data_IF_214686466109
#
_entry.id   IF_214686466109
#
_cell.length_a   1.000
_cell.length_b   1.000
_cell.length_c   1.000
_cell.angle_alpha   90.00
_cell.angle_beta   90.00
_cell.angle_gamma   90.00
#
_symmetry.space_group_name_H-M   'P 1'
#
loop_
_entity.id
_entity.type
_entity.pdbx_description
1 polymer ?
#
# COMPACT_ATOMS: atom_id res chain seq x y z
N UNK A 1 -5.41 -27.35 21.25
CA UNK A 1 -5.96 -26.26 20.19
C UNK A 1 -5.68 -24.65 20.65
N UNK A 2 -4.70 -24.35 20.56
CA UNK A 2 -4.65 -23.32 21.33
C UNK A 2 -4.56 -21.71 20.60
N UNK A 3 -5.65 -21.18 20.97
CA UNK A 3 -5.41 -19.80 21.78
C UNK A 3 -4.06 -19.24 21.01
N UNK A 4 -4.48 -18.31 19.95
CA UNK A 4 -3.11 -17.23 20.09
C UNK A 4 -4.03 -16.28 19.61
N UNK A 5 -4.06 -14.88 20.67
CA UNK A 5 -4.32 -13.56 20.68
C UNK A 5 -2.88 -13.16 20.13
N UNK A 6 -3.46 -12.17 19.28
CA UNK A 6 -2.53 -10.82 19.05
C UNK A 6 -3.22 -9.20 18.10
N UNK A 7 -2.90 -8.70 18.65
CA UNK A 7 -3.52 -7.50 18.86
C UNK A 7 -2.45 -6.14 17.49
N UNK A 8 -3.74 -5.29 16.94
CA UNK A 8 -2.97 -4.10 16.41
C UNK A 8 -4.04 -3.02 16.47
N UNK A 9 -3.71 -2.22 17.09
CA UNK A 9 -4.58 -0.88 17.91
C UNK A 9 -4.49 0.21 16.82
N UNK A 10 -6.00 0.26 16.62
CA UNK A 10 -6.47 1.41 16.28
C UNK A 10 -8.33 1.51 16.65
N UNK A 11 -8.46 1.71 18.10
CA UNK A 11 -9.85 2.22 18.34
C UNK A 11 -9.86 3.31 17.69
N UNK A 12 -11.13 3.67 16.65
CA UNK A 12 -12.32 4.46 17.33
C UNK A 12 -13.86 3.98 17.05
N UNK A 13 -14.65 3.91 17.32
CA UNK A 13 -15.97 3.23 16.98
C UNK A 13 -16.66 4.02 16.07
N UNK A 14 -16.48 4.16 14.77
CA UNK A 14 -16.97 5.04 13.89
C UNK A 14 -18.48 4.78 13.66
N UNK A 15 -19.34 5.90 13.87
CA UNK A 15 -20.78 5.80 14.45
C UNK A 15 -21.51 5.00 12.69
N UNK A 16 -22.09 4.66 12.73
CA UNK A 16 -23.27 4.15 11.48
C UNK A 16 -23.54 4.54 10.31
N UNK A 17 -23.46 6.71 10.24
CA UNK A 17 -24.02 7.29 9.40
C UNK A 17 -23.11 8.06 8.46
N UNK A 18 -21.91 7.54 7.94
CA UNK A 18 -21.22 8.83 6.84
C UNK A 18 -20.21 7.97 6.16
N UNK A 19 -21.31 7.60 4.68
CA UNK A 19 -20.71 7.38 3.31
C UNK A 19 -19.41 7.95 2.56
N UNK A 20 -18.49 8.71 3.71
CA UNK A 20 -17.44 9.97 3.18
C UNK A 20 -16.08 9.58 4.37
N UNK A 21 -16.12 8.84 4.89
CA UNK A 21 -14.84 8.56 6.16
C UNK A 21 -13.85 8.17 4.99
N UNK A 22 -12.51 8.98 5.17
CA UNK A 22 -11.27 8.85 4.23
C UNK A 22 -11.47 7.43 4.48
N UNK A 23 -11.10 6.86 5.62
CA UNK A 23 -10.47 5.65 6.10
C UNK A 23 -11.59 4.64 5.36
N UNK A 24 -12.91 5.00 5.17
CA UNK A 24 -14.11 4.12 4.60
C UNK A 24 -13.51 3.72 3.42
N UNK A 25 -13.04 4.93 2.16
CA UNK A 25 -12.67 5.25 0.93
C UNK A 25 -11.83 4.12 0.06
N UNK A 26 -10.53 4.59 0.86
CA UNK A 26 -9.41 4.29 1.36
C UNK A 26 -9.57 2.28 1.68
N UNK A 27 -10.40 2.12 2.50
CA UNK A 27 -11.12 1.12 2.62
C UNK A 27 -11.87 0.41 2.04
N UNK A 28 -12.36 0.95 0.90
CA UNK A 28 -13.01 0.14 0.28
C UNK A 28 -12.24 -0.42 -1.27
N UNK A 29 -11.80 0.81 -1.75
CA UNK A 29 -10.35 0.96 -2.59
C UNK A 29 -9.76 -0.35 -2.11
N UNK A 30 -8.66 -0.60 -1.50
CA UNK A 30 -7.96 -1.71 -1.36
C UNK A 30 -8.51 -3.38 -1.19
N UNK A 31 -9.56 -3.52 -0.45
CA UNK A 31 -10.38 -4.30 -0.71
C UNK A 31 -11.09 -4.97 -1.80
N UNK A 32 -11.73 -3.83 -2.99
CA UNK A 32 -12.18 -4.85 -3.87
C UNK A 32 -10.72 -4.36 -4.87
N UNK A 33 -9.91 -3.61 -5.42
CA UNK A 33 -9.11 -3.33 -6.38
C UNK A 33 -7.86 -4.13 -5.79
N UNK A 34 -7.52 -4.70 -4.30
CA UNK A 34 -6.53 -5.65 -4.42
C UNK A 34 -6.63 -7.12 -3.43
N UNK A 35 -7.50 -6.98 -2.21
CA UNK A 35 -7.89 -7.86 -1.95
C UNK A 35 -8.75 -9.03 -2.55
N UNK A 36 -9.94 -9.34 -3.18
CA UNK A 36 -10.93 -9.64 -3.49
C UNK A 36 -11.09 -9.66 -5.02
N UNK A 37 -9.87 -8.89 -6.00
CA UNK A 37 -9.23 -9.10 -7.34
C UNK A 37 -8.24 -10.00 -7.08
N UNK A 38 -7.97 -11.05 -6.17
CA UNK A 38 -6.65 -11.64 -5.79
C UNK A 38 -7.34 -13.18 -5.22
N UNK A 39 -8.22 -12.63 -4.50
CA UNK A 39 -8.50 -13.70 -3.41
C UNK A 39 -10.34 -14.37 -4.39
N UNK A 40 -10.29 -15.01 -5.08
CA UNK A 40 -11.28 -15.47 -6.25
C UNK A 40 -12.19 -16.25 -4.96
N UNK A 41 -13.42 -15.37 -4.41
CA UNK A 41 -13.99 -15.95 -3.79
C UNK A 41 -15.47 -14.89 -3.92
N UNK A 42 -16.85 -15.88 -4.05
CA UNK A 42 -18.40 -15.10 -3.46
C UNK A 42 -18.56 -14.63 -2.46
N UNK A 43 -19.35 -13.18 -3.39
CA UNK A 43 -20.04 -11.87 -2.68
C UNK A 43 -20.52 -12.01 -1.22
N UNK A 44 -20.50 -11.15 -0.81
CA UNK A 44 -21.25 -10.28 -0.23
C UNK A 44 -20.75 -8.79 0.21
N UNK A 45 -21.57 -7.93 0.10
CA UNK A 45 -21.32 -6.80 0.39
C UNK A 45 -21.66 -7.01 1.81
N UNK A 46 -20.90 -6.94 2.29
CA UNK A 46 -20.52 -6.18 4.20
C UNK A 46 -19.74 -5.33 4.29
N UNK A 47 -20.81 -4.30 5.49
CA UNK A 47 -20.00 -2.95 5.27
C UNK A 47 -18.33 -2.95 6.13
N UNK A 48 -17.56 -2.64 5.33
CA UNK A 48 -16.49 -2.62 5.37
C UNK A 48 -15.68 -1.61 6.85
N UNK A 49 -15.26 -2.81 7.66
CA UNK A 49 -14.78 -1.89 9.14
C UNK A 49 -12.77 -2.91 8.82
N UNK A 50 -11.71 -2.23 8.09
CA UNK A 50 -10.82 -2.62 8.21
C UNK A 50 -10.05 -3.52 9.17
N UNK A 51 -11.18 -4.89 9.54
CA UNK A 51 -10.47 -5.25 11.19
C UNK A 51 -9.85 -6.88 10.48
N UNK A 52 -8.90 -7.63 10.89
CA UNK A 52 -8.49 -9.00 11.08
C UNK A 52 -9.56 -9.99 10.77
N UNK A 53 -10.70 -9.88 10.87
CA UNK A 53 -11.87 -10.71 10.63
C UNK A 53 -12.71 -10.60 9.39
N UNK A 54 -12.36 -9.47 8.31
CA UNK A 54 -12.66 -9.41 7.44
C UNK A 54 -11.45 -9.79 6.48
N UNK A 55 -10.40 -9.73 6.83
CA UNK A 55 -8.95 -9.87 5.44
C UNK A 55 -9.23 -11.37 5.82
N UNK A 56 -9.44 -11.75 6.89
CA UNK A 56 -9.65 -13.51 7.22
C UNK A 56 -10.56 -14.37 6.79
N UNK A 57 -11.84 -13.36 6.47
CA UNK A 57 -12.90 -13.74 6.02
C UNK A 57 -12.51 -14.15 4.17
N UNK A 58 -11.85 -13.11 3.59
CA UNK A 58 -11.38 -12.57 2.36
C UNK A 58 -10.09 -13.25 1.96
N UNK A 59 -9.48 -14.54 3.21
CA UNK A 59 -8.64 -15.60 2.52
C UNK A 59 -7.38 -14.73 3.49
N UNK A 60 -7.07 -13.66 3.24
CA UNK A 60 -5.52 -13.16 4.15
C UNK A 60 -5.38 -13.81 5.41
N UNK A 61 -4.56 -14.73 5.66
CA UNK A 61 -3.97 -15.25 6.74
C UNK A 61 -2.91 -14.63 7.86
N UNK A 62 -2.29 -13.86 7.16
CA UNK A 62 -0.83 -13.34 7.84
C UNK A 62 -0.46 -11.77 7.34
N UNK A 63 -0.34 -10.55 7.60
CA UNK A 63 0.25 -9.85 7.18
C UNK A 63 1.67 -9.31 7.96
N UNK A 64 2.46 -9.10 7.07
CA UNK A 64 3.95 -8.71 7.59
C UNK A 64 4.44 -7.65 6.64
N UNK A 65 6.02 -7.04 7.67
CA UNK A 65 6.19 -5.85 6.90
C UNK A 65 7.27 -6.47 6.15
N UNK A 66 7.26 -6.30 5.04
CA UNK A 66 8.16 -6.31 3.63
C UNK A 66 9.84 -6.10 4.15
N UNK A 67 10.33 -5.09 4.85
CA UNK A 67 11.83 -4.77 5.71
C UNK A 67 12.03 -5.67 6.43
N UNK A 68 11.21 -6.73 7.13
CA UNK A 68 11.69 -7.68 8.27
C UNK A 68 11.48 -8.94 7.82
N UNK A 69 12.78 -9.70 8.70
CA UNK A 69 12.74 -11.10 8.20
C UNK A 69 11.52 -12.06 8.61
N UNK A 70 11.07 -12.75 7.14
CA UNK A 70 9.95 -13.19 7.32
C UNK A 70 10.42 -14.71 7.49
N UNK A 71 9.38 -16.11 7.68
CA UNK A 71 9.07 -17.05 7.77
C UNK A 71 8.78 -17.47 5.82
N UNK A 72 9.62 -18.41 5.51
CA UNK A 72 9.53 -18.68 4.08
C UNK A 72 8.21 -19.62 4.02
N UNK A 73 7.04 -19.23 3.13
CA UNK A 73 5.89 -20.21 2.96
C UNK A 73 5.47 -20.46 1.86
N UNK A 74 6.25 -21.54 0.85
CA UNK A 74 6.67 -21.79 -0.15
C UNK A 74 5.45 -21.80 -0.63
N UNK A 75 4.20 -22.39 -0.03
CA UNK A 75 2.89 -22.99 -0.20
C UNK A 75 1.79 -22.12 -0.41
N UNK A 76 2.06 -20.87 0.28
CA UNK A 76 1.10 -19.87 -0.06
C UNK A 76 1.60 -19.06 -0.99
N UNK A 77 0.64 -18.06 -1.77
CA UNK A 77 0.74 -17.12 -2.57
C UNK A 77 0.84 -15.46 -1.27
N UNK A 78 1.43 -14.38 -1.66
CA UNK A 78 1.96 -13.89 -1.25
C UNK A 78 1.19 -12.31 -2.00
N UNK A 79 0.48 -11.32 -1.36
CA UNK A 79 -0.20 -9.58 -1.53
C UNK A 79 0.51 -8.88 -1.49
N UNK A 80 1.77 -8.02 -2.27
CA UNK A 80 2.61 -7.13 -1.92
C UNK A 80 1.81 -5.96 -1.97
N UNK A 81 1.67 -5.15 -0.88
CA UNK A 81 1.22 -3.81 -1.24
C UNK A 81 2.08 -2.91 -0.58
N UNK A 82 2.84 -2.03 -1.82
CA UNK A 82 4.28 -1.77 -1.47
C UNK A 82 4.70 -0.28 -2.49
N UNK A 83 4.97 0.56 -1.75
CA UNK A 83 5.23 1.41 -2.05
C UNK A 83 6.99 1.13 -3.05
N UNK A 84 6.52 1.56 -4.56
CA UNK A 84 7.56 1.32 -5.63
C UNK A 84 9.00 2.15 -4.94
N UNK A 85 9.99 1.75 -3.98
CA UNK A 85 10.95 2.70 -3.29
C UNK A 85 12.09 1.29 -3.73
N UNK A 86 13.52 1.55 -4.43
CA UNK A 86 14.78 0.76 -4.01
C UNK A 86 14.29 -0.39 -3.10
N UNK A 87 14.29 -0.01 -1.87
CA UNK A 87 14.05 -0.87 -1.06
C UNK A 87 13.03 -1.68 -0.91
N UNK A 88 11.95 -1.65 -1.41
CA UNK A 88 11.04 -2.45 -1.23
C UNK A 88 10.98 -3.41 -2.49
N UNK A 89 11.17 -2.55 -3.68
CA UNK A 89 10.78 -3.62 -5.06
C UNK A 89 12.52 -4.68 -4.82
N UNK A 90 13.80 -3.93 -4.15
CA UNK A 90 14.63 -5.08 -3.79
C UNK A 90 14.50 -6.30 -3.13
N UNK A 91 13.76 -5.96 -1.82
CA UNK A 91 13.18 -6.69 -1.08
C UNK A 91 11.93 -7.68 -1.65
N UNK A 92 10.91 -7.73 -2.59
CA UNK A 92 10.73 -8.53 -3.09
C UNK A 92 11.47 -8.90 -3.94
N UNK A 93 12.08 -8.80 -5.22
CA UNK A 93 12.79 -9.71 -5.61
C UNK A 93 14.30 -10.63 -4.79
N UNK A 94 14.22 -9.91 -3.62
CA UNK A 94 14.88 -11.01 -2.54
C UNK A 94 13.82 -12.28 -2.69
N UNK A 95 12.49 -12.41 -2.33
CA UNK A 95 11.99 -12.92 -1.86
C UNK A 95 11.88 -14.43 -2.22
N UNK A 96 12.36 -14.12 -4.08
CA UNK A 96 12.32 -14.92 -5.52
C UNK A 96 13.57 -15.15 -6.14
N UNK A 97 14.00 -15.01 -5.37
CA UNK A 97 16.00 -14.88 -5.80
C UNK A 97 16.37 -16.26 -5.83
N UNK A 98 16.08 -17.51 -5.74
CA UNK A 98 16.43 -19.10 -5.97
C UNK A 98 14.90 -19.81 -6.26
N UNK A 99 15.14 -20.45 -7.83
CA UNK A 99 13.79 -21.24 -7.54
C UNK A 99 13.41 -22.36 -6.26
N UNK A 100 14.71 -22.62 -6.11
CA UNK A 100 14.06 -23.83 -4.69
C UNK A 100 14.24 -23.25 -3.65
N UNK A 101 14.40 -21.76 -3.00
CA UNK A 101 14.38 -21.50 -1.96
C UNK A 101 13.33 -19.90 -2.34
N UNK A 102 12.10 -20.26 -2.36
CA UNK A 102 11.27 -19.03 -2.98
C UNK A 102 10.64 -18.67 -1.67
N UNK A 103 10.60 -17.48 -0.89
CA UNK A 103 9.68 -17.05 0.52
C UNK A 103 7.91 -17.17 0.11
N UNK A 104 7.30 -17.71 -1.39
CA UNK A 104 6.18 -17.62 -1.53
C UNK A 104 6.11 -18.71 -2.97
N UNK A 105 5.08 -19.10 -3.09
CA UNK A 105 4.23 -19.90 -4.29
C UNK A 105 4.84 -18.57 -5.89
N UNK A 106 3.95 -17.37 -5.22
CA UNK A 106 3.23 -16.60 -6.35
C UNK A 106 3.45 -15.18 -5.72
N UNK A 107 3.72 -13.94 -6.60
CA UNK A 107 3.22 -12.89 -6.02
C UNK A 107 2.26 -12.03 -6.79
N UNK A 108 1.14 -11.18 -5.98
CA UNK A 108 0.35 -10.35 -6.60
C UNK A 108 0.99 -8.85 -6.04
N UNK A 109 1.44 -8.17 -6.86
CA UNK A 109 2.32 -6.87 -6.76
C UNK A 109 1.18 -5.62 -6.83
N UNK A 110 0.95 -4.82 -6.06
CA UNK A 110 0.24 -3.93 -5.76
C UNK A 110 0.87 -1.96 -5.45
N UNK A 111 1.55 -1.66 -6.27
CA UNK A 111 1.58 -0.65 -5.90
C UNK A 111 1.10 0.86 -5.37
N UNK A 112 1.49 0.92 -4.58
CA UNK A 112 0.93 2.51 -4.06
C UNK A 112 0.93 3.79 -4.73
N UNK A 113 1.68 3.93 -5.63
CA UNK A 113 2.03 4.92 -6.46
C UNK A 113 2.45 4.65 -7.75
N UNK A 114 2.71 5.54 -8.64
CA UNK A 114 3.31 5.13 -10.03
C UNK A 114 4.85 4.20 -9.76
N UNK A 115 4.58 3.83 -10.37
CA UNK A 115 6.17 2.65 -10.42
C UNK A 115 7.39 3.32 -11.61
N UNK A 116 8.04 3.90 -10.69
CA UNK A 116 9.30 4.73 -11.63
C UNK A 116 9.93 3.36 -12.59
N UNK A 117 10.19 4.24 -14.16
CA UNK A 117 10.35 2.96 -15.06
C UNK A 117 11.63 2.41 -14.97
N UNK A 118 12.43 2.63 -14.19
CA UNK A 118 14.02 2.25 -14.04
C UNK A 118 13.50 0.99 -13.22
N UNK A 119 12.78 1.38 -11.80
CA UNK A 119 12.36 0.35 -10.96
C UNK A 119 11.75 -0.58 -11.52
N UNK A 120 10.00 -0.71 -12.61
CA UNK A 120 10.07 -1.63 -12.87
C UNK A 120 10.61 -2.36 -14.05
N UNK A 121 11.48 -1.96 -14.71
CA UNK A 121 12.50 -2.32 -15.87
C UNK A 121 13.66 -3.33 -14.95
N UNK A 122 14.11 -3.25 -13.59
CA UNK A 122 14.85 -3.96 -12.87
C UNK A 122 13.99 -5.30 -12.21
N UNK A 123 12.74 -4.55 -11.46
CA UNK A 123 11.83 -5.76 -11.31
C UNK A 123 11.33 -7.32 -12.86
N UNK A 124 11.19 -6.46 -13.46
CA UNK A 124 10.46 -7.47 -14.72
C UNK A 124 11.82 -7.71 -15.46
N UNK A 125 13.18 -8.27 -15.38
CA UNK A 125 14.13 -8.70 -15.79
C UNK A 125 14.95 -9.80 -14.61
N UNK A 126 14.05 -9.55 -13.41
CA UNK A 126 14.36 -10.54 -12.34
C UNK A 126 13.81 -11.45 -12.16
N UNK A 127 14.34 -12.17 -11.59
CA UNK A 127 13.83 -13.81 -11.46
C UNK A 127 12.07 -13.78 -10.81
N UNK A 128 12.24 -12.14 -9.80
CA UNK A 128 10.39 -12.37 -9.46
C UNK A 128 9.25 -12.29 -10.12
N UNK A 129 9.73 -11.44 -11.57
CA UNK A 129 8.77 -11.77 -12.39
C UNK A 129 8.10 -12.79 -13.13
N UNK A 130 8.87 -13.89 -12.94
CA UNK A 130 8.52 -14.90 -13.14
C UNK A 130 7.20 -15.78 -12.64
N UNK A 131 7.09 -15.29 -11.13
CA UNK A 131 6.27 -15.18 -9.76
C UNK A 131 5.51 -14.42 -10.04
N UNK A 132 5.40 -13.25 -10.66
CA UNK A 132 4.04 -12.55 -10.47
C UNK A 132 2.84 -12.58 -11.48
N UNK A 133 2.15 -13.09 -10.79
CA UNK A 133 0.54 -13.21 -11.13
C UNK A 133 -0.52 -12.19 -11.79
N UNK A 134 0.05 -10.79 -10.97
CA UNK A 134 -0.69 -9.66 -10.91
C UNK A 134 0.13 -8.50 -10.62
N UNK A 135 0.40 -7.12 -11.46
CA UNK A 135 1.20 -6.27 -11.55
C UNK A 135 0.17 -4.93 -12.04
N UNK A 136 0.25 -4.46 -10.40
CA UNK A 136 -0.99 -2.74 -11.38
C UNK A 136 -0.45 -1.92 -9.71
N UNK A 137 -0.95 -0.45 -10.21
CA UNK A 137 -0.94 0.22 -9.43
C UNK A 137 -2.22 0.80 -8.78
N UNK A 138 -2.49 1.32 -7.63
CA UNK A 138 -3.71 1.41 -7.14
C UNK A 138 -3.67 3.22 -6.62
N UNK A 139 -2.76 3.71 -6.79
CA UNK A 139 -2.53 5.42 -6.64
C UNK A 139 -3.15 5.53 -5.41
N UNK A 140 -2.76 5.03 -4.36
CA UNK A 140 -2.80 5.26 -2.42
C UNK A 140 -1.49 5.69 -1.79
N UNK A 141 -1.10 7.28 -2.26
CA UNK A 141 0.07 6.99 -1.43
C UNK A 141 -0.59 8.34 -0.19
N UNK A 142 -1.01 7.99 0.42
CA UNK A 142 -1.49 8.90 1.27
C UNK A 142 -1.96 7.82 2.57
N UNK A 143 -2.03 8.67 4.06
CA UNK A 143 -2.30 7.80 5.04
C UNK A 143 -3.85 8.73 5.91
N UNK A 144 -4.55 7.61 5.93
CA UNK A 144 -6.17 8.20 6.17
C UNK A 144 -5.91 8.20 7.77
N UNK A 145 -5.43 9.41 8.82
CA UNK A 145 -5.19 9.26 10.16
C UNK A 145 -6.42 9.53 11.02
N UNK A 146 -7.57 10.42 10.37
CA UNK A 146 -9.09 10.36 10.65
C UNK A 146 -9.81 10.37 9.67
N UNK A 147 -11.42 11.09 10.16
CA UNK A 147 -12.31 11.15 8.82
C UNK A 147 -11.74 11.91 7.95
N UNK A 148 -11.29 13.15 8.20
CA UNK A 148 -11.05 14.39 7.71
C UNK A 148 -9.26 14.91 7.61
N UNK A 149 -8.72 13.85 7.91
CA UNK A 149 -7.63 14.24 8.27
C UNK A 149 -6.54 13.36 7.41
N UNK A 150 -5.26 13.58 7.10
CA UNK A 150 -4.39 12.71 6.05
C UNK A 150 -3.27 13.08 6.46
N UNK A 151 -2.18 12.28 6.09
CA UNK A 151 -1.00 12.75 6.38
C UNK A 151 -0.08 12.02 4.85
N UNK A 152 0.82 12.49 4.54
CA UNK A 152 1.94 12.22 3.26
C UNK A 152 2.92 10.80 4.00
N UNK A 153 3.31 11.21 5.47
CA UNK A 153 4.17 10.25 6.13
C UNK A 153 5.80 11.04 5.56
N UNK A 154 5.84 12.31 5.60
CA UNK A 154 7.19 13.27 5.16
C UNK A 154 7.56 13.63 6.12
N UNK A 155 8.43 13.33 7.12
CA UNK A 155 8.97 13.86 8.33
C UNK A 155 10.31 14.80 7.85
N UNK A 156 10.84 14.50 6.55
CA UNK A 156 12.06 15.10 6.09
C UNK A 156 11.32 16.52 5.06
N UNK A 157 10.33 16.55 4.67
CA UNK A 157 9.83 17.39 4.22
C UNK A 157 10.02 18.79 4.70
N UNK A 158 9.98 19.07 5.88
CA UNK A 158 10.20 20.04 6.38
C UNK A 158 11.50 20.68 5.90
N UNK A 159 12.28 20.17 6.12
CA UNK A 159 13.92 20.10 6.13
C UNK A 159 14.33 20.69 4.42
N UNK A 160 13.77 19.73 3.53
CA UNK A 160 13.55 20.13 1.79
C UNK A 160 13.20 21.77 1.93
N UNK A 161 12.23 21.89 2.31
CA UNK A 161 11.52 23.28 2.42
C UNK A 161 12.38 24.33 2.87
N UNK A 162 12.82 24.00 3.97
CA UNK A 162 13.69 25.34 4.53
C UNK A 162 14.71 25.26 5.20
N UNK A 163 15.41 24.23 5.06
CA UNK A 163 16.71 24.07 5.12
C UNK A 163 17.55 24.36 3.65
N UNK A 164 18.29 25.78 4.03
CA UNK A 164 19.34 26.13 2.21
C UNK A 164 20.15 24.95 1.81
N UNK A 165 20.86 23.92 2.69
CA UNK A 165 21.67 23.07 2.21
C UNK A 165 20.89 21.90 1.38
N UNK A 166 19.65 22.08 1.75
CA UNK A 166 18.81 21.01 0.85
C UNK A 166 17.72 21.65 -0.13
N UNK A 167 18.33 23.24 -0.77
CA UNK A 167 17.21 23.52 -1.70
C UNK A 167 17.39 22.95 -3.02
N UNK A 168 18.95 22.56 -3.15
CA UNK A 168 18.65 21.69 -4.56
C UNK A 168 17.53 20.60 -4.98
N UNK A 169 17.67 19.73 -4.04
CA UNK A 169 16.60 18.54 -3.81
C UNK A 169 15.02 19.20 -3.56
N UNK A 170 14.45 20.32 -3.14
CA UNK A 170 13.76 20.87 -3.30
C UNK A 170 12.63 20.78 -3.77
N UNK A 171 12.90 21.23 -5.38
CA UNK A 171 11.85 20.81 -6.51
C UNK A 171 11.19 19.34 -6.50
N UNK A 172 12.46 18.02 -6.72
CA UNK A 172 12.18 16.96 -6.68
C UNK A 172 11.34 16.42 -5.53
N UNK A 173 11.57 16.92 -4.19
CA UNK A 173 10.63 16.46 -2.98
C UNK A 173 9.40 17.20 -3.17
N UNK A 174 9.01 18.56 -3.30
CA UNK A 174 7.71 19.34 -3.73
C UNK A 174 6.98 18.25 -5.02
N UNK A 175 7.19 17.76 -5.97
CA UNK A 175 7.04 16.45 -7.30
C UNK A 175 6.51 15.77 -6.60
N UNK A 176 7.50 14.52 -5.86
CA UNK A 176 6.62 13.56 -5.31
C UNK A 176 5.57 14.10 -4.29
N UNK A 177 5.38 15.07 -3.15
CA UNK A 177 4.13 15.68 -2.94
C UNK A 177 2.93 15.87 -3.53
N UNK A 178 2.86 16.46 -4.51
CA UNK A 178 1.84 16.79 -5.42
C UNK A 178 1.78 15.53 -6.24
N UNK A 179 2.34 14.70 -6.33
CA UNK A 179 1.72 13.56 -6.90
C UNK A 179 0.80 12.47 -5.94
N UNK A 180 1.61 12.84 -4.29
CA UNK A 180 0.75 12.10 -3.44
C UNK A 180 -0.40 12.80 -3.15
N UNK A 181 -0.65 14.10 -2.77
CA UNK A 181 -1.94 14.57 -2.89
C UNK A 181 -2.72 14.94 -3.88
N UNK A 182 -2.16 14.62 -5.39
CA UNK A 182 -3.12 14.01 -6.31
C UNK A 182 -3.77 12.61 -6.33
N UNK A 183 -3.13 11.67 -5.32
CA UNK A 183 -3.69 10.58 -5.22
C UNK A 183 -4.91 10.59 -4.52
N UNK A 184 -4.67 11.32 -3.58
CA UNK A 184 -5.84 11.24 -2.48
C UNK A 184 -7.28 12.09 -3.10
N UNK A 185 -6.71 13.21 -3.96
CA UNK A 185 -7.96 14.00 -4.66
C UNK A 185 -8.39 12.94 -6.06
N UNK A 186 -7.81 11.56 -6.45
CA UNK A 186 -8.04 11.02 -7.57
C UNK A 186 -8.89 9.86 -6.55
N UNK A 187 -8.35 9.51 -5.15
CA UNK A 187 -9.33 8.68 -4.12
C UNK A 187 -10.65 9.45 -3.85
N UNK A 188 -10.68 10.28 -3.41
CA UNK A 188 -12.07 11.16 -3.26
C UNK A 188 -13.23 11.83 -4.71
N UNK A 189 -12.55 11.74 -5.95
CA UNK A 189 -13.15 11.47 -7.32
C UNK A 189 -13.66 13.02 -7.51
N UNK A 190 -12.21 13.39 -6.78
CA UNK A 190 -12.28 15.78 -6.86
C UNK A 190 -11.80 16.12 -7.95
N UNK A 191 -11.80 17.32 -8.23
CA UNK A 191 -11.13 18.15 -9.29
C UNK A 191 -11.31 19.68 -8.90
N UNK A 192 -10.62 19.68 -7.90
CA UNK A 192 -10.29 20.72 -7.27
C UNK A 192 -9.84 22.07 -7.89
N UNK A 193 -10.02 23.27 -7.54
CA UNK A 193 -9.26 24.66 -7.63
C UNK A 193 -8.36 24.60 -7.03
N UNK A 194 -6.85 24.77 -7.55
CA UNK A 194 -6.05 24.72 -6.80
C UNK A 194 -5.52 26.07 -6.49
N UNK A 195 -5.16 26.43 -5.26
CA UNK A 195 -5.04 27.71 -4.44
C UNK A 195 -3.64 27.77 -3.23
N UNK A 196 -2.83 28.95 -3.34
CA UNK A 196 -1.99 29.10 -2.59
C UNK A 196 -1.48 29.78 -1.84
N UNK A 197 -0.81 30.22 -0.58
CA UNK A 197 -0.47 31.37 -0.15
C UNK A 197 0.58 32.05 -0.31
N UNK A 198 0.38 33.45 -0.80
CA UNK A 198 1.55 34.29 -1.37
C UNK A 198 2.11 35.20 0.11
#
# INVERSE_FOLDING_TARGET
MLSNTFYFNIIERIPKTEKWALKTLVGHKIMNDVIKATTAQNQTPGKLEWRMHELSAEGITIVETIEKHREPLPSMESIYLITPTEASVRALMSDFQSQNRTAYRAAHVYFTEACPENLFNIFAKSRASKFCNSCSEIYLSFIPLERQVFSLDKPDAFQYYYNPAKAADRSLEMEKMAEQIATLCSTLGEYPSIRYRS
#
